data_IF_122568422782
#
_entry.id   IF_122568422782
#
_cell.length_a   1.000
_cell.length_b   1.000
_cell.length_c   1.000
_cell.angle_alpha   90.00
_cell.angle_beta   90.00
_cell.angle_gamma   90.00
#
_symmetry.space_group_name_H-M   'P 1'
#
loop_
_entity.id
_entity.type
_entity.pdbx_description
1 polymer ?
#
# COMPACT_ATOMS: atom_id res chain seq x y z
N UNK A 1 -23.94 -18.10 3.85
CA UNK A 1 -22.77 -18.14 4.36
C UNK A 1 -22.01 -17.63 3.06
N UNK A 2 -22.42 -16.99 1.91
CA UNK A 2 -21.78 -15.30 1.13
C UNK A 2 -21.55 -14.20 2.11
N UNK A 3 -22.51 -14.24 3.17
CA UNK A 3 -21.94 -12.37 3.59
C UNK A 3 -21.63 -12.68 5.24
N UNK A 4 -20.76 -14.15 5.18
CA UNK A 4 -20.15 -13.95 6.83
C UNK A 4 -18.22 -13.49 5.64
N UNK A 5 -18.42 -14.27 4.62
CA UNK A 5 -16.90 -14.11 3.94
C UNK A 5 -16.40 -12.82 3.70
N UNK A 6 -17.65 -11.49 3.06
CA UNK A 6 -17.18 -10.54 3.25
C UNK A 6 -16.66 -9.76 4.34
N UNK A 7 -17.78 -10.07 5.51
CA UNK A 7 -17.25 -9.64 6.90
C UNK A 7 -15.83 -9.68 7.71
N UNK A 8 -15.12 -10.90 7.07
CA UNK A 8 -13.84 -11.37 7.28
C UNK A 8 -12.72 -10.29 6.83
N UNK A 9 -13.36 -10.14 5.20
CA UNK A 9 -12.12 -9.30 4.40
C UNK A 9 -11.80 -7.88 4.92
N UNK A 10 -12.99 -7.39 5.44
CA UNK A 10 -12.89 -5.86 6.04
C UNK A 10 -11.93 -6.03 7.61
N UNK A 11 -12.21 -7.02 8.37
CA UNK A 11 -11.57 -6.76 9.40
C UNK A 11 -10.41 -7.23 9.61
N UNK A 12 -9.73 -7.72 8.70
CA UNK A 12 -8.36 -7.89 7.93
C UNK A 12 -7.69 -6.75 7.66
N UNK A 13 -8.51 -6.22 6.80
CA UNK A 13 -7.65 -4.84 6.58
C UNK A 13 -7.74 -3.26 7.86
N UNK A 14 -8.43 -3.58 8.25
CA UNK A 14 -8.35 -2.85 9.66
C UNK A 14 -7.32 -3.39 10.72
N UNK A 15 -7.07 -4.87 11.12
CA UNK A 15 -6.01 -5.50 12.28
C UNK A 15 -4.69 -4.78 11.44
N UNK A 16 -4.62 -4.43 10.72
CA UNK A 16 -3.37 -4.01 9.86
C UNK A 16 -2.77 -2.22 10.29
N UNK A 17 -3.53 -1.65 10.09
CA UNK A 17 -3.79 -0.41 10.73
C UNK A 17 -3.61 0.02 11.71
N UNK A 18 -3.53 -0.49 13.38
CA UNK A 18 -3.39 -0.48 14.72
C UNK A 18 -2.47 -0.45 15.19
N UNK A 19 -1.46 -0.25 14.48
CA UNK A 19 0.36 -1.16 14.99
C UNK A 19 1.21 0.22 14.51
N UNK A 20 0.70 1.06 13.77
CA UNK A 20 1.37 2.35 12.95
C UNK A 20 1.10 3.16 14.08
N UNK A 21 0.56 3.69 15.10
CA UNK A 21 0.42 4.98 15.75
C UNK A 21 2.02 5.39 15.97
N UNK A 22 2.39 5.58 15.11
CA UNK A 22 4.02 6.23 15.04
C UNK A 22 3.80 6.99 14.29
N UNK A 23 3.74 8.85 14.45
CA UNK A 23 3.66 9.59 13.48
C UNK A 23 3.81 9.21 11.90
N UNK A 24 3.09 9.00 11.19
CA UNK A 24 3.12 8.99 9.47
C UNK A 24 2.48 10.73 9.59
N UNK A 25 3.93 11.39 9.47
CA UNK A 25 3.89 12.43 8.68
C UNK A 25 3.29 11.76 7.28
N UNK A 26 2.13 11.74 6.86
CA UNK A 26 1.94 11.83 5.50
C UNK A 26 2.75 12.46 4.55
N UNK A 27 3.96 11.98 4.32
CA UNK A 27 4.90 12.27 2.86
C UNK A 27 3.78 11.65 2.05
N UNK A 28 3.17 12.92 1.31
CA UNK A 28 2.30 12.76 0.04
C UNK A 28 3.37 12.10 -0.99
N UNK A 29 3.28 10.57 -1.03
CA UNK A 29 3.39 9.95 -2.55
C UNK A 29 4.05 10.52 -3.50
N UNK A 30 5.61 10.71 -3.64
CA UNK A 30 6.16 11.86 -5.11
C UNK A 30 5.63 11.14 -6.47
N UNK A 31 4.08 11.11 -6.55
CA UNK A 31 3.56 10.40 -8.14
C UNK A 31 4.60 10.37 -9.00
N UNK A 32 4.80 9.73 -9.79
CA UNK A 32 5.95 8.76 -10.86
C UNK A 32 5.05 8.22 -11.99
N UNK A 33 5.80 8.41 -12.84
CA UNK A 33 5.15 7.22 -14.08
C UNK A 33 5.87 6.10 -14.20
N UNK A 34 5.18 4.95 -14.49
CA UNK A 34 5.93 3.41 -13.88
C UNK A 34 6.29 3.22 -15.46
N UNK A 35 7.05 2.62 -14.99
CA UNK A 35 7.70 1.92 -16.73
C UNK A 35 7.19 -0.06 -16.33
N UNK A 36 7.34 -0.69 -17.02
CA UNK A 36 6.82 -2.02 -17.32
C UNK A 36 8.35 -2.69 -16.45
N UNK A 37 9.52 -1.93 -16.86
CA UNK A 37 10.40 -2.48 -16.24
C UNK A 37 10.94 -2.21 -14.87
N UNK A 38 10.59 -0.95 -14.60
CA UNK A 38 10.43 -0.78 -12.94
C UNK A 38 9.86 -1.49 -12.32
N UNK A 39 8.18 -2.18 -13.06
CA UNK A 39 7.25 -2.94 -11.84
C UNK A 39 7.88 -4.42 -12.14
N UNK A 40 8.67 -5.15 -12.98
CA UNK A 40 9.68 -6.29 -13.47
C UNK A 40 10.54 -6.14 -12.37
N UNK A 41 11.18 -5.30 -12.20
CA UNK A 41 12.52 -4.89 -11.16
C UNK A 41 12.00 -5.09 -9.76
N UNK A 42 10.50 -4.49 -9.23
CA UNK A 42 9.86 -4.07 -8.26
C UNK A 42 9.84 -5.73 -7.62
N UNK A 43 9.55 -6.23 -8.44
CA UNK A 43 8.92 -7.93 -8.23
C UNK A 43 9.74 -8.38 -8.39
N UNK A 44 10.78 -8.91 -8.79
CA UNK A 44 12.19 -8.96 -8.67
C UNK A 44 12.90 -8.96 -7.43
N UNK A 45 12.82 -7.91 -6.87
CA UNK A 45 13.46 -7.63 -5.82
C UNK A 45 12.71 -7.96 -4.34
N UNK A 46 11.46 -8.40 -4.74
CA UNK A 46 10.39 -8.27 -3.04
C UNK A 46 11.59 -9.42 -2.61
N UNK A 47 11.76 -10.55 -2.86
CA UNK A 47 12.48 -12.13 -2.22
C UNK A 47 13.79 -11.37 -1.13
N UNK A 48 14.73 -10.49 -2.02
CA UNK A 48 15.59 -10.18 -1.61
C UNK A 48 15.48 -8.89 -0.49
N UNK A 49 14.48 -7.95 -0.71
CA UNK A 49 13.97 -7.16 0.37
C UNK A 49 13.29 -7.15 1.24
N UNK A 50 12.70 -8.78 1.37
CA UNK A 50 11.98 -9.20 2.20
C UNK A 50 12.77 -9.82 3.61
N UNK A 51 14.16 -10.65 2.82
CA UNK A 51 15.39 -10.77 3.77
C UNK A 51 15.97 -9.96 4.35
N UNK A 52 16.13 -8.40 4.12
CA UNK A 52 16.61 -7.14 4.95
C UNK A 52 15.21 -6.83 5.74
N UNK A 53 13.94 -6.89 5.75
CA UNK A 53 12.73 -7.14 6.38
C UNK A 53 12.87 -7.93 7.76
N UNK A 54 13.73 -9.13 7.68
CA UNK A 54 13.42 -9.61 8.47
C UNK A 54 14.91 -10.11 9.73
N UNK A 55 16.02 -9.39 9.08
CA UNK A 55 16.83 -9.05 9.92
C UNK A 55 17.26 -7.76 10.64
N UNK A 56 16.16 -6.48 10.12
CA UNK A 56 15.51 -5.24 10.73
C UNK A 56 14.42 -5.90 11.64
N UNK A 57 13.70 -6.61 12.12
CA UNK A 57 13.16 -7.40 12.70
C UNK A 57 13.52 -8.01 14.36
N UNK A 58 14.69 -8.15 14.12
CA UNK A 58 15.73 -8.48 14.60
C UNK A 58 16.60 -7.75 16.13
N UNK A 59 16.11 -6.39 15.19
CA UNK A 59 17.24 -5.27 15.92
C UNK A 59 16.18 -3.98 16.35
N UNK A 60 16.22 -4.37 17.80
CA UNK A 60 15.37 -2.86 18.66
C UNK A 60 16.49 -1.95 18.46
N UNK A 61 16.51 -1.05 17.31
CA UNK A 61 17.44 0.40 17.17
C UNK A 61 16.57 1.87 16.35
N UNK A 62 16.35 2.64 16.96
CA UNK A 62 15.89 3.76 16.95
C UNK A 62 16.80 4.43 15.70
N UNK A 63 17.75 4.19 15.23
CA UNK A 63 18.43 4.82 14.02
C UNK A 63 18.95 3.55 13.26
N UNK A 64 18.92 3.69 11.63
CA UNK A 64 18.57 2.83 10.61
C UNK A 64 20.37 2.53 10.70
N UNK A 65 20.48 1.05 10.84
CA UNK A 65 21.98 0.55 10.86
C UNK A 65 22.44 0.91 9.07
N UNK A 66 23.58 1.37 9.29
CA UNK A 66 24.53 1.73 8.00
C UNK A 66 24.96 0.43 7.17
N UNK A 67 24.61 -1.09 7.51
CA UNK A 67 24.95 -2.23 6.98
C UNK A 67 23.43 -2.21 6.50
N UNK A 68 22.79 -1.87 7.18
CA UNK A 68 21.12 -2.48 6.29
C UNK A 68 20.83 -1.71 5.04
N UNK A 69 21.22 -0.18 5.44
CA UNK A 69 21.23 1.05 4.34
C UNK A 69 21.97 -0.04 3.32
N UNK A 70 23.17 -0.08 3.26
CA UNK A 70 24.18 -0.57 2.41
C UNK A 70 23.55 -1.44 1.21
N UNK A 71 23.10 -2.82 1.86
CA UNK A 71 22.47 -3.65 1.83
C UNK A 71 20.90 -3.29 0.87
N UNK A 72 20.34 -2.62 1.46
CA UNK A 72 18.97 -1.96 0.38
C UNK A 72 19.54 -1.14 -0.82
N UNK A 73 20.23 -0.47 -0.71
CA UNK A 73 21.06 0.12 -2.19
C UNK A 73 21.54 -0.83 -2.68
N UNK A 74 22.61 -2.22 -2.43
CA UNK A 74 22.77 -2.91 -3.53
C UNK A 74 21.91 -3.76 -3.97
N UNK A 75 20.45 -3.89 -3.48
CA UNK A 75 19.73 -5.02 -3.75
C UNK A 75 18.70 -4.14 -4.78
N UNK A 76 18.25 -2.98 -4.90
CA UNK A 76 17.94 -1.73 -5.40
C UNK A 76 18.72 -1.67 -6.81
N UNK A 77 20.25 -1.32 -7.01
CA UNK A 77 20.82 -1.21 -7.99
C UNK A 77 21.19 -2.82 -8.93
N UNK A 78 21.05 -4.11 -8.23
CA UNK A 78 21.00 -4.91 -8.80
C UNK A 78 19.43 -5.15 -9.23
N UNK A 79 18.11 -4.74 -9.02
CA UNK A 79 17.00 -5.28 -9.64
C UNK A 79 17.04 -4.24 -10.80
N UNK A 80 18.11 -2.82 -10.93
CA UNK A 80 17.79 -2.19 -11.93
C UNK A 80 17.42 -0.99 -12.06
N UNK A 81 17.53 -0.66 -10.22
CA UNK A 81 17.11 0.92 -9.98
C UNK A 81 18.09 1.63 -9.47
N UNK A 82 17.90 3.05 -9.65
CA UNK A 82 19.36 3.77 -9.78
C UNK A 82 20.12 4.14 -8.15
N UNK A 83 18.96 4.13 -6.65
CA UNK A 83 19.43 3.72 -5.91
C UNK A 83 17.63 3.40 -4.60
N UNK A 84 18.38 3.41 -3.76
CA UNK A 84 16.96 2.74 -2.91
C UNK A 84 16.09 3.24 -2.45
N UNK A 85 16.24 5.04 -2.96
CA UNK A 85 14.90 5.90 -2.98
C UNK A 85 14.52 5.92 -4.24
N UNK A 86 14.89 5.92 -5.52
CA UNK A 86 14.22 5.10 -7.05
C UNK A 86 13.48 4.09 -6.45
N UNK A 87 13.84 3.15 -6.05
CA UNK A 87 13.21 1.82 -5.67
C UNK A 87 11.58 2.01 -4.90
N UNK A 88 12.27 2.69 -3.73
CA UNK A 88 11.09 3.34 -2.72
C UNK A 88 9.75 4.38 -3.65
N UNK A 89 10.09 4.92 -4.04
CA UNK A 89 9.21 6.09 -5.10
C UNK A 89 8.35 4.74 -6.07
N UNK A 90 9.37 3.89 -6.51
CA UNK A 90 8.53 2.82 -7.37
C UNK A 90 7.29 1.72 -6.40
N UNK A 91 8.07 1.75 -5.46
CA UNK A 91 6.86 1.16 -4.56
C UNK A 91 5.98 1.41 -3.86
N UNK A 92 6.33 2.71 -3.43
CA UNK A 92 4.96 3.47 -3.19
C UNK A 92 4.12 3.73 -4.07
N UNK A 93 4.36 3.80 -5.22
CA UNK A 93 3.20 3.97 -6.56
C UNK A 93 2.72 3.04 -7.12
N UNK A 94 3.41 1.73 -6.60
CA UNK A 94 2.95 0.28 -7.05
C UNK A 94 1.78 0.21 -5.96
N UNK A 95 2.52 0.44 -5.11
CA UNK A 95 1.19 0.14 -3.66
C UNK A 95 -0.40 1.21 -3.37
N UNK A 96 0.03 1.96 -3.86
CA UNK A 96 -1.27 3.44 -4.14
C UNK A 96 -2.37 2.68 -5.07
N UNK A 97 -1.61 2.15 -6.21
CA UNK A 97 -2.24 1.57 -7.85
C UNK A 97 -2.99 0.63 -6.87
N UNK A 98 -1.85 -0.80 -6.53
CA UNK A 98 -2.76 -1.62 -6.02
C UNK A 98 -3.81 -1.61 -5.03
N UNK A 99 -4.09 -0.62 -4.25
CA UNK A 99 -4.76 -0.25 -3.25
C UNK A 99 -6.43 0.07 -4.06
N UNK A 100 -6.23 1.19 -4.99
CA UNK A 100 -7.91 0.92 -5.73
C UNK A 100 -8.20 -0.10 -6.67
N UNK A 101 -7.31 -1.33 -6.90
CA UNK A 101 -7.81 -2.32 -7.47
C UNK A 101 -8.52 -3.38 -6.93
N UNK A 102 -10.08 -3.19 -7.10
CA UNK A 102 -10.73 -5.12 -6.89
C UNK A 102 -9.54 -6.28 -6.97
N UNK A 103 -9.55 -7.23 -6.39
CA UNK A 103 -8.62 -8.33 -6.77
C UNK A 103 -9.71 -9.14 -7.24
N UNK A 104 -11.09 -8.53 -7.42
CA UNK A 104 -11.63 -10.47 -8.24
C UNK A 104 -11.85 -9.30 -9.43
N UNK A 105 -12.44 -8.34 -9.69
CA UNK A 105 -13.01 -7.62 -11.08
C UNK A 105 -11.84 -7.26 -11.72
N UNK A 106 -10.71 -6.86 -11.08
CA UNK A 106 -9.33 -6.15 -11.29
C UNK A 106 -9.94 -4.44 -12.06
N UNK A 107 -11.06 -3.80 -11.27
CA UNK A 107 -11.44 -2.55 -11.56
C UNK A 107 -10.64 -1.63 -10.72
N UNK A 108 -10.22 -0.88 -11.10
CA UNK A 108 -9.43 0.29 -10.13
C UNK A 108 -10.96 1.38 -9.96
N UNK A 109 -10.40 1.92 -8.39
CA UNK A 109 -11.35 2.86 -7.90
C UNK A 109 -10.31 3.86 -7.70
N UNK A 110 -10.23 5.19 -8.50
CA UNK A 110 -9.70 6.35 -7.52
C UNK A 110 -9.61 6.48 -6.14
N UNK A 111 -8.86 7.03 -5.39
CA UNK A 111 -8.79 6.72 -3.76
C UNK A 111 -9.90 7.86 -3.30
N UNK A 112 -9.91 9.01 -3.60
CA UNK A 112 -10.98 9.70 -2.95
C UNK A 112 -12.27 8.85 -3.62
N UNK A 113 -12.72 8.33 -4.47
CA UNK A 113 -13.74 7.54 -4.71
C UNK A 113 -14.08 6.19 -3.79
N UNK A 114 -12.85 5.29 -3.86
CA UNK A 114 -13.04 4.66 -2.97
C UNK A 114 -13.25 4.80 -1.29
N UNK A 115 -12.00 5.82 -0.97
CA UNK A 115 -12.74 6.24 0.71
C UNK A 115 -14.19 6.67 0.82
N UNK A 116 -14.79 7.36 -0.11
CA UNK A 116 -16.36 7.74 -0.36
C UNK A 116 -17.19 6.67 -0.03
N UNK A 117 -16.93 5.65 -0.84
CA UNK A 117 -17.37 4.48 -0.89
C UNK A 117 -17.80 3.64 0.49
N UNK A 118 -16.60 3.66 1.10
CA UNK A 118 -16.21 3.34 2.64
C UNK A 118 -17.01 4.15 3.45
N UNK A 119 -17.08 5.39 3.74
CA UNK A 119 -17.94 6.15 4.04
C UNK A 119 -19.29 6.35 4.16
N UNK A 120 -20.04 5.55 3.07
CA UNK A 120 -21.34 5.77 2.71
C UNK A 120 -21.55 4.16 3.41
N UNK A 121 -20.46 3.04 3.53
CA UNK A 121 -20.90 1.57 3.75
C UNK A 121 -21.02 1.86 5.25
N UNK A 122 -20.03 2.44 5.97
CA UNK A 122 -19.94 2.66 7.51
C UNK A 122 -21.12 3.38 8.09
N UNK A 123 -21.58 4.43 7.13
CA UNK A 123 -22.59 5.12 7.44
C UNK A 123 -23.95 4.04 7.71
N UNK A 124 -23.80 3.17 6.70
CA UNK A 124 -25.09 2.81 6.16
C UNK A 124 -25.38 1.18 7.30
N UNK A 125 -23.56 0.82 7.86
CA UNK A 125 -24.09 -0.19 8.52
C UNK A 125 -24.76 0.00 10.07
N UNK A 126 -25.60 -1.04 10.30
CA UNK A 126 -26.09 -0.91 11.60
C UNK A 126 -25.73 -1.76 12.78
N UNK A 127 -24.74 -2.85 12.19
CA UNK A 127 -23.96 -3.04 13.13
C UNK A 127 -22.70 -2.89 13.84
N UNK A 128 -22.51 -2.30 13.49
CA UNK A 128 -21.05 -0.98 14.02
C UNK A 128 -21.51 0.13 15.58
N UNK A 129 -21.03 -0.04 16.59
CA UNK A 129 -21.59 0.48 17.55
C UNK A 129 -20.97 2.00 17.69
N UNK A 130 -22.29 3.30 17.82
CA UNK A 130 -22.09 4.88 17.58
C UNK A 130 -20.85 5.44 18.13
N UNK A 131 -19.93 4.56 19.04
CA UNK A 131 -18.86 5.26 19.35
C UNK A 131 -17.49 4.88 18.18
N UNK A 132 -17.96 3.52 17.70
CA UNK A 132 -16.57 3.55 16.83
C UNK A 132 -16.97 3.63 15.49
N UNK A 133 -18.20 3.66 15.37
CA UNK A 133 -18.55 4.63 13.76
C UNK A 133 -18.42 5.97 13.35
N UNK A 134 -18.39 6.88 14.66
CA UNK A 134 -17.52 8.00 14.55
C UNK A 134 -16.66 8.16 14.46
N UNK A 135 -15.94 7.38 14.97
CA UNK A 135 -13.90 7.29 15.23
C UNK A 135 -13.54 7.24 13.28
N UNK A 136 -14.77 5.61 13.54
CA UNK A 136 -14.07 5.81 12.04
C UNK A 136 -14.62 6.24 10.86
N UNK A 137 -15.39 7.14 10.90
CA UNK A 137 -16.01 8.05 9.91
C UNK A 137 -15.04 9.17 10.40
N UNK A 138 -14.62 9.62 11.25
CA UNK A 138 -14.04 10.85 11.04
C UNK A 138 -12.14 10.59 10.88
N UNK A 139 -11.77 9.52 11.12
CA UNK A 139 -10.11 8.68 10.52
C UNK A 139 -10.23 8.96 8.82
N UNK A 140 -11.89 8.39 8.67
CA UNK A 140 -12.14 8.03 6.65
C UNK A 140 -11.81 9.59 5.82
N UNK A 141 -12.74 10.73 6.72
CA UNK A 141 -12.69 12.07 6.24
C UNK A 141 -11.86 13.12 6.13
N UNK A 142 -10.99 12.20 7.39
CA UNK A 142 -9.18 13.04 7.16
C UNK A 142 -8.73 12.14 6.23
N UNK A 143 -8.89 11.03 6.11
CA UNK A 143 -7.98 10.42 4.77
C UNK A 143 -8.35 11.13 3.47
N UNK A 144 -9.93 11.17 3.10
CA UNK A 144 -10.23 11.93 1.83
C UNK A 144 -9.86 13.10 2.05
N UNK A 145 -9.51 14.18 2.73
CA UNK A 145 -9.18 15.91 2.61
C UNK A 145 -7.35 15.55 2.49
N UNK A 146 -6.93 14.53 2.49
CA UNK A 146 -5.31 14.24 1.93
C UNK A 146 -5.09 13.20 0.55
N UNK A 147 -6.23 12.35 0.08
CA UNK A 147 -6.50 11.99 -0.75
C UNK A 147 -6.54 12.71 -2.11
N UNK A 148 -5.14 12.47 -3.06
CA UNK A 148 -4.82 12.40 -3.88
C UNK A 148 -5.11 11.94 -5.14
N UNK A 149 -5.46 12.44 -6.34
CA UNK A 149 -5.54 11.71 -7.38
C UNK A 149 -5.02 10.87 -7.98
N UNK A 150 -4.68 10.23 -8.56
CA UNK A 150 -3.89 9.65 -9.66
C UNK A 150 -3.41 10.22 -10.94
N UNK A 151 -2.05 10.57 -10.70
CA UNK A 151 -1.44 11.96 -11.84
C UNK A 151 -0.95 11.66 -13.01
N UNK A 152 -0.87 9.90 -13.14
CA UNK A 152 -0.33 9.13 -14.09
C UNK A 152 -1.51 8.21 -14.16
N UNK A 153 -2.28 7.94 -15.04
CA UNK A 153 -3.04 7.19 -15.24
C UNK A 153 -2.84 6.06 -15.72
N UNK A 154 -2.21 6.09 -16.69
CA UNK A 154 -0.67 4.76 -17.41
C UNK A 154 -0.40 3.74 -16.25
N UNK A 155 -0.10 4.07 -14.95
CA UNK A 155 0.28 3.58 -14.33
C UNK A 155 -0.57 2.61 -13.71
N UNK A 156 -1.75 3.00 -14.14
CA UNK A 156 -3.28 1.69 -13.59
C UNK A 156 -2.91 0.61 -14.24
N UNK A 157 -2.95 0.73 -15.52
CA UNK A 157 -2.35 -0.45 -16.78
C UNK A 157 -1.60 -0.91 -17.00
N UNK A 158 -0.30 -0.16 -16.39
CA UNK A 158 0.75 -0.88 -16.07
C UNK A 158 1.01 -2.13 -14.72
N UNK A 159 0.34 -1.40 -13.88
CA UNK A 159 0.43 -2.44 -12.76
C UNK A 159 -1.29 -3.46 -12.86
N UNK A 160 -2.36 -3.04 -13.04
CA UNK A 160 -2.81 -4.17 -13.44
C UNK A 160 -2.28 -5.43 -14.15
N UNK A 161 -1.63 -5.25 -15.46
CA UNK A 161 -0.74 -6.00 -16.22
C UNK A 161 -0.53 -7.15 -15.77
N UNK A 162 0.55 -6.40 -14.41
CA UNK A 162 1.47 -7.29 -13.65
C UNK A 162 1.08 -7.92 -12.21
N UNK A 163 -0.54 -7.31 -11.85
CA UNK A 163 -1.28 -7.51 -10.76
C UNK A 163 -1.13 -8.68 -10.19
N UNK A 164 -1.68 -10.17 -10.47
CA UNK A 164 -1.46 -11.03 -10.05
C UNK A 164 -0.24 -11.52 -9.49
N UNK A 165 1.05 -10.89 -10.41
CA UNK A 165 2.38 -11.53 -9.93
C UNK A 165 2.79 -10.71 -8.71
N UNK A 166 2.59 -9.00 -8.79
CA UNK A 166 2.67 -8.22 -7.78
C UNK A 166 2.14 -8.83 -6.41
N UNK A 167 0.67 -9.44 -6.36
CA UNK A 167 0.24 -10.09 -5.58
C UNK A 167 1.14 -11.03 -4.92
N UNK A 168 1.17 -11.88 -5.71
CA UNK A 168 2.30 -13.16 -5.47
C UNK A 168 3.26 -13.09 -4.61
N UNK A 169 3.99 -11.59 -4.85
CA UNK A 169 5.41 -11.95 -4.38
C UNK A 169 4.93 -10.92 -2.66
N UNK A 170 3.94 -10.56 -2.73
CA UNK A 170 3.71 -9.46 -1.21
C UNK A 170 2.95 -10.25 -0.19
N UNK A 171 2.68 -11.17 -1.02
CA UNK A 171 1.91 -12.72 0.74
C UNK A 171 2.76 -13.26 1.03
#
# INVERSE_FOLDING_TARGET
MQQMFRLMIAAVAMAALTHLAGVAMAQSVTQIKLSEKQVEGFIAAQKDMAGVTEKMQGQASDKPDPKIQAELESIAKKHGFKDFADYDDVAANISMIMAGIDPQTKAFTEPAAAIKKEIDEVQADKSIPEKEKKQMLEELNEALKTAAPVQHPSNVEVVKKYFDKIESVLQ
#
